data_IF_541080283964
#
_entry.id   IF_541080283964
#
_cell.length_a   1.000
_cell.length_b   1.000
_cell.length_c   1.000
_cell.angle_alpha   90.00
_cell.angle_beta   90.00
_cell.angle_gamma   90.00
#
_symmetry.space_group_name_H-M   'P 1'
#
loop_
_entity.id
_entity.type
_entity.pdbx_description
1 polymer ?
#
# COMPACT_ATOMS: atom_id res chain seq x y z
N UNK A 1 3.90 14.55 -16.97
CA UNK A 1 4.09 15.03 -15.68
C UNK A 1 3.90 15.77 -14.70
N UNK A 2 3.56 15.60 -13.46
CA UNK A 2 3.23 16.50 -12.56
C UNK A 2 4.81 16.73 -11.77
N UNK A 3 5.23 15.96 -11.42
CA UNK A 3 6.86 16.53 -10.22
C UNK A 3 7.69 15.66 -10.73
N UNK A 4 9.02 15.65 -10.59
CA UNK A 4 10.02 14.91 -10.17
C UNK A 4 10.97 15.30 -9.20
N UNK A 5 11.43 14.41 -8.09
CA UNK A 5 12.44 14.45 -7.58
C UNK A 5 13.40 13.27 -7.96
N UNK A 6 14.91 14.18 -7.67
CA UNK A 6 15.68 12.44 -7.87
C UNK A 6 16.77 13.17 -6.59
N UNK A 7 17.07 11.88 -6.02
CA UNK A 7 17.27 11.82 -4.44
C UNK A 7 18.66 10.97 -4.38
N UNK A 8 19.61 11.37 -3.91
CA UNK A 8 21.03 10.50 -4.36
C UNK A 8 21.76 10.69 -2.79
N UNK A 9 22.18 9.50 -1.82
CA UNK A 9 23.10 9.34 -0.84
C UNK A 9 21.87 10.45 0.63
N UNK A 10 20.48 10.26 0.14
CA UNK A 10 19.54 10.69 1.11
C UNK A 10 19.30 12.31 1.15
N UNK A 11 19.42 13.00 -0.38
CA UNK A 11 19.56 14.62 0.08
C UNK A 11 19.06 14.34 -1.73
N UNK A 12 18.15 15.43 -1.46
CA UNK A 12 17.52 15.76 -3.35
C UNK A 12 18.60 16.75 -3.95
N UNK A 13 18.70 15.99 -4.83
CA UNK A 13 19.59 16.62 -5.82
C UNK A 13 18.82 17.51 -7.08
N UNK A 14 18.15 17.20 -7.47
CA UNK A 14 16.73 17.54 -7.94
C UNK A 14 15.57 18.06 -8.13
N UNK A 15 14.79 19.04 -7.96
CA UNK A 15 13.12 18.71 -8.08
C UNK A 15 12.61 19.57 -9.35
N UNK A 16 11.73 19.32 -9.73
CA UNK A 16 10.89 19.91 -10.75
C UNK A 16 9.43 19.77 -11.07
N UNK A 17 8.54 21.08 -11.10
CA UNK A 17 7.06 20.90 -11.48
C UNK A 17 6.88 21.34 -12.41
N UNK A 18 5.50 20.82 -13.02
CA UNK A 18 4.80 21.29 -14.18
C UNK A 18 3.37 22.05 -13.90
N UNK A 19 3.53 23.00 -13.93
CA UNK A 19 1.52 23.59 -14.35
C UNK A 19 0.68 22.68 -14.76
N UNK A 20 -0.37 22.50 -14.37
CA UNK A 20 -0.71 23.22 -12.97
C UNK A 20 -0.35 22.70 -11.76
N UNK A 21 0.31 21.64 -11.80
CA UNK A 21 0.70 21.34 -10.54
C UNK A 21 2.14 22.06 -9.68
N UNK A 22 2.23 21.79 -8.40
CA UNK A 22 3.39 22.94 -7.52
C UNK A 22 3.75 22.17 -6.51
N UNK A 23 4.91 21.96 -5.69
CA UNK A 23 5.60 21.05 -4.40
C UNK A 23 4.41 21.39 -3.31
N UNK A 24 3.24 22.52 -2.95
CA UNK A 24 2.83 22.50 -2.12
C UNK A 24 1.22 21.97 -2.55
N UNK A 25 1.01 21.29 -3.28
CA UNK A 25 -0.62 20.82 -3.81
C UNK A 25 -0.76 19.33 -3.97
N UNK A 26 -1.83 19.30 -3.18
CA UNK A 26 -2.14 17.44 -3.26
C UNK A 26 -2.13 16.87 -4.28
N UNK A 27 -1.03 15.65 -4.53
CA UNK A 27 -1.40 14.67 -5.87
C UNK A 27 -2.34 13.50 -5.41
N UNK A 28 -2.79 12.89 -6.46
CA UNK A 28 -3.61 11.71 -6.35
C UNK A 28 -2.65 10.95 -6.89
N UNK A 29 -1.98 10.03 -5.72
CA UNK A 29 -1.22 8.97 -5.76
C UNK A 29 -1.76 7.38 -6.70
N UNK A 30 -3.44 7.68 -6.66
CA UNK A 30 -3.77 6.51 -7.23
C UNK A 30 -2.94 5.01 -7.03
N UNK A 31 -2.59 4.21 -7.63
CA UNK A 31 -2.01 2.88 -7.23
C UNK A 31 -0.45 2.87 -6.86
N UNK A 32 0.27 4.57 -6.17
CA UNK A 32 1.41 4.68 -5.48
C UNK A 32 1.10 4.39 -4.06
N UNK A 33 -0.26 4.31 -3.77
CA UNK A 33 -1.05 4.14 -2.51
C UNK A 33 -0.89 2.59 -2.32
N UNK A 34 -0.63 1.72 -2.58
CA UNK A 34 -0.30 0.30 -2.99
C UNK A 34 1.19 -0.19 -2.42
N UNK A 35 1.89 0.81 -2.32
CA UNK A 35 3.68 0.84 -1.88
C UNK A 35 3.36 1.44 -0.67
N UNK A 36 2.69 2.02 -0.06
CA UNK A 36 2.24 3.06 1.42
C UNK A 36 1.26 1.80 1.94
N UNK A 37 0.90 1.06 1.42
CA UNK A 37 0.03 0.06 2.05
C UNK A 37 0.71 -1.26 2.14
N UNK A 38 1.66 -1.97 1.30
CA UNK A 38 2.32 -2.62 1.74
C UNK A 38 3.62 -2.83 2.68
N UNK A 39 4.02 -1.24 2.53
CA UNK A 39 5.04 -0.59 3.66
C UNK A 39 4.32 -1.12 4.88
N UNK A 40 3.19 -0.61 5.30
CA UNK A 40 2.93 -0.54 6.41
C UNK A 40 2.57 -2.31 7.31
N UNK A 41 2.00 -2.99 6.01
CA UNK A 41 2.00 -4.44 6.42
C UNK A 41 3.22 -5.09 6.58
N UNK A 42 4.33 -4.68 6.18
CA UNK A 42 5.94 -5.22 6.15
C UNK A 42 6.36 -4.81 7.44
N UNK A 43 5.46 -3.01 8.01
CA UNK A 43 5.82 -2.74 9.28
C UNK A 43 5.23 -3.67 10.25
N UNK A 44 3.76 -4.23 10.00
CA UNK A 44 2.93 -4.88 11.01
C UNK A 44 3.33 -6.05 11.07
N UNK A 45 3.81 -7.21 10.35
CA UNK A 45 4.70 -8.22 10.16
C UNK A 45 5.41 -8.26 10.73
N UNK A 46 6.67 -7.29 10.86
CA UNK A 46 8.02 -7.41 11.83
C UNK A 46 7.82 -7.05 12.93
N UNK A 47 6.24 -6.14 13.41
CA UNK A 47 6.04 -6.35 14.92
C UNK A 47 5.15 -7.52 15.34
N UNK A 48 5.30 -8.44 14.72
CA UNK A 48 4.53 -9.79 15.02
C UNK A 48 3.06 -9.76 14.84
N UNK A 49 2.17 -8.36 14.67
CA UNK A 49 1.22 -8.24 14.57
C UNK A 49 -0.08 -8.88 14.08
N UNK A 50 0.97 -9.36 12.14
CA UNK A 50 -0.48 -10.27 11.15
C UNK A 50 1.01 -10.84 11.02
N UNK A 51 0.92 -12.39 10.18
CA UNK A 51 1.52 -13.01 9.26
C UNK A 51 1.21 -13.14 7.80
N UNK A 52 2.27 -12.83 6.76
CA UNK A 52 1.51 -12.90 5.35
C UNK A 52 0.57 -14.04 5.06
N UNK A 53 0.54 -15.19 6.21
CA UNK A 53 0.18 -16.47 5.91
C UNK A 53 -1.32 -16.65 6.35
N UNK A 54 -1.66 -15.47 6.81
CA UNK A 54 -2.50 -15.08 7.98
C UNK A 54 -3.44 -14.74 7.08
N UNK A 55 -5.12 -15.53 6.89
CA UNK A 55 -6.39 -15.38 6.02
C UNK A 55 -7.02 -13.68 6.60
N UNK A 56 -6.95 -13.16 5.29
CA UNK A 56 -8.08 -11.97 5.30
C UNK A 56 -9.16 -12.39 5.91
N UNK A 57 -10.12 -13.18 6.27
CA UNK A 57 -11.18 -13.82 6.95
C UNK A 57 -11.20 -13.23 8.61
N UNK A 58 -9.77 -13.87 8.78
CA UNK A 58 -9.35 -14.04 10.23
C UNK A 58 -8.65 -12.55 11.02
N UNK A 59 -8.31 -11.59 10.11
CA UNK A 59 -7.67 -10.40 10.21
C UNK A 59 -9.23 -8.99 10.41
N UNK A 60 -9.83 -9.13 9.71
CA UNK A 60 -11.27 -8.48 8.84
C UNK A 60 -12.16 -9.26 9.13
N UNK A 61 -13.31 -9.95 9.76
CA UNK A 61 -14.25 -10.44 10.18
C UNK A 61 -15.19 -9.71 9.91
N UNK A 62 -15.23 -8.47 10.55
CA UNK A 62 -16.50 -7.60 10.20
C UNK A 62 -16.82 -7.49 8.70
N UNK A 63 -15.70 -7.37 8.16
CA UNK A 63 -15.54 -6.88 7.21
C UNK A 63 -16.33 -8.04 5.49
N UNK A 64 -16.16 -9.19 6.01
CA UNK A 64 -16.52 -10.32 5.57
C UNK A 64 -18.36 -10.30 5.33
N UNK A 65 -18.15 -10.58 3.94
CA UNK A 65 -20.07 -11.40 3.71
C UNK A 65 -20.70 -12.23 4.38
N UNK A 66 -21.66 -11.99 4.13
CA UNK A 66 -22.39 -13.27 5.21
C UNK A 66 -22.31 -14.66 4.80
N UNK A 67 -22.50 -14.80 3.21
CA UNK A 67 -21.60 -15.73 2.40
C UNK A 67 -20.39 -15.61 2.23
N UNK A 68 -19.59 -16.59 2.53
CA UNK A 68 -18.35 -16.77 2.00
C UNK A 68 -18.05 -17.34 0.99
N UNK A 69 -17.39 -17.53 0.13
CA UNK A 69 -17.20 -18.54 -0.68
C UNK A 69 -15.70 -19.10 -0.26
N UNK A 70 -15.70 -20.49 -0.83
CA UNK A 70 -14.37 -21.52 -0.49
C UNK A 70 -13.26 -20.63 -0.90
N UNK A 71 -13.25 -19.70 -1.97
CA UNK A 71 -11.88 -18.90 -2.37
C UNK A 71 -11.57 -17.71 -1.24
N UNK A 72 -12.61 -16.47 -1.09
CA UNK A 72 -12.74 -15.47 0.02
C UNK A 72 -12.30 -16.08 1.25
N UNK A 73 -12.45 -17.74 1.94
CA UNK A 73 -12.00 -17.99 3.34
C UNK A 73 -10.86 -18.18 2.88
N UNK A 74 -10.16 -18.47 2.00
CA UNK A 74 -8.58 -19.16 1.69
C UNK A 74 -7.78 -17.82 1.80
N UNK A 75 -8.25 -16.69 1.66
CA UNK A 75 -7.52 -15.59 0.41
C UNK A 75 -6.88 -15.05 2.07
N UNK A 76 -5.47 -14.96 1.50
CA UNK A 76 -4.56 -14.75 2.68
C UNK A 76 -3.94 -13.17 2.46
N UNK A 77 -3.10 -12.45 3.41
CA UNK A 77 -2.44 -11.13 3.22
C UNK A 77 -2.16 -10.97 2.24
N UNK A 78 -0.78 -11.77 2.07
CA UNK A 78 0.29 -12.09 1.05
C UNK A 78 -0.58 -12.56 -0.77
N UNK A 79 -1.78 -12.88 -0.66
CA UNK A 79 -2.32 -13.03 -1.90
C UNK A 79 -3.01 -11.78 -2.60
N UNK A 80 -3.54 -11.01 -1.18
CA UNK A 80 -3.45 -8.87 -1.81
C UNK A 80 -2.16 -8.49 -1.72
N UNK A 81 -1.11 -8.85 -1.53
CA UNK A 81 0.28 -7.66 -2.16
C UNK A 81 0.60 -8.19 -3.49
N UNK A 82 0.42 -9.38 -4.19
CA UNK A 82 0.91 -10.14 -4.99
C UNK A 82 -0.12 -9.85 -6.42
N UNK A 83 -1.00 -9.19 -5.65
CA UNK A 83 -2.33 -8.96 -7.26
C UNK A 83 -1.88 -8.01 -7.96
#
# INVERSE_FOLDING_TARGET
MHGLMIMRHGKVCAEGWWAPFAPGLHHCDHSLSKTYTATAIGLAEYQGLLKLSDRVCDILPDKMPAQMSDRLSRLTIRDLLVM
#
